data_IF_752411185966
#
_entry.id   IF_752411185966
#
_cell.length_a   1.000
_cell.length_b   1.000
_cell.length_c   1.000
_cell.angle_alpha   90.00
_cell.angle_beta   90.00
_cell.angle_gamma   90.00
#
_symmetry.space_group_name_H-M   'P 1'
#
loop_
_entity.id
_entity.type
_entity.pdbx_description
1 polymer ?
#
# COMPACT_ATOMS: atom_id res chain seq x y z
N UNK A 1 -5.23 -5.13 -1.78
CA UNK A 1 -5.89 -3.46 -0.86
C UNK A 1 -4.34 -3.17 -0.39
N UNK A 2 -4.32 -1.54 -0.53
CA UNK A 2 -3.76 -1.03 -0.38
C UNK A 2 -2.92 -0.10 0.91
N UNK A 3 -2.19 0.18 1.22
CA UNK A 3 -1.70 0.87 1.64
C UNK A 3 -1.77 2.12 2.29
N UNK A 4 -1.97 2.45 1.13
CA UNK A 4 -1.95 4.32 0.28
C UNK A 4 -3.34 4.58 -0.10
N UNK A 5 -3.97 6.12 0.09
CA UNK A 5 -5.00 6.30 -0.64
C UNK A 5 -5.09 7.87 -0.78
N UNK A 6 -5.75 7.86 -1.28
CA UNK A 6 -5.79 9.45 -1.66
C UNK A 6 -6.97 10.46 -0.83
N UNK A 7 -6.39 11.05 0.13
CA UNK A 7 -7.01 12.10 1.11
C UNK A 7 -7.22 13.50 0.32
N UNK A 8 -8.10 14.00 0.53
CA UNK A 8 -8.51 15.32 -0.17
C UNK A 8 -7.19 16.28 -1.12
N UNK A 9 -6.73 15.12 -2.00
CA UNK A 9 -5.94 15.64 -3.20
C UNK A 9 -4.41 14.79 -2.52
N UNK A 10 -4.15 14.61 -1.55
CA UNK A 10 -3.02 14.11 -1.11
C UNK A 10 -3.34 12.46 -0.65
N UNK A 11 -1.78 12.21 -0.97
CA UNK A 11 -1.22 10.60 -0.69
C UNK A 11 -1.33 10.47 1.14
N UNK A 12 -2.15 9.20 1.58
CA UNK A 12 -2.28 9.47 2.59
C UNK A 12 -1.77 7.99 3.13
N UNK A 13 -0.84 7.11 4.12
CA UNK A 13 0.01 6.22 4.23
C UNK A 13 -0.82 5.68 5.40
N UNK A 14 -1.46 4.31 5.47
CA UNK A 14 -1.94 3.72 6.46
C UNK A 14 -0.70 3.20 7.68
N UNK A 15 0.01 2.74 7.27
CA UNK A 15 1.18 2.74 8.20
C UNK A 15 1.84 4.15 9.08
N UNK A 16 1.25 5.02 8.27
CA UNK A 16 1.56 6.09 9.29
C UNK A 16 0.86 6.71 10.74
N UNK A 17 -0.50 6.11 10.45
CA UNK A 17 -1.37 6.29 11.74
C UNK A 17 -0.95 5.08 12.91
N UNK A 18 -1.00 5.98 13.84
CA UNK A 18 -1.18 5.34 15.10
C UNK A 18 -2.53 4.84 15.67
N UNK A 19 -2.73 4.03 16.23
CA UNK A 19 -4.19 3.28 16.65
C UNK A 19 -5.35 4.37 16.90
N UNK A 20 -4.79 5.22 17.96
CA UNK A 20 -5.53 6.30 18.46
C UNK A 20 -6.22 7.42 17.14
N UNK A 21 -5.24 7.63 16.21
CA UNK A 21 -5.41 8.52 15.15
C UNK A 21 -6.09 7.21 13.80
N UNK A 22 -5.86 6.35 13.74
CA UNK A 22 -6.63 5.49 12.79
C UNK A 22 -8.54 5.35 13.25
N UNK A 23 -8.39 4.91 14.70
CA UNK A 23 -9.65 4.84 14.77
C UNK A 23 -10.81 6.36 15.00
N UNK A 24 -10.01 7.63 15.47
CA UNK A 24 -10.63 9.32 15.30
C UNK A 24 -10.88 8.97 13.52
N UNK A 25 -10.21 8.36 12.40
CA UNK A 25 -9.95 8.44 10.62
C UNK A 25 -11.34 7.77 10.25
N UNK A 26 -11.56 6.99 10.80
CA UNK A 26 -12.41 5.69 10.97
C UNK A 26 -13.63 6.21 11.38
N UNK A 27 -13.76 7.22 12.28
CA UNK A 27 -14.99 7.69 12.38
C UNK A 27 -15.53 9.10 11.87
N UNK A 28 -14.61 9.50 11.22
CA UNK A 28 -14.88 11.12 10.46
C UNK A 28 -14.44 10.97 8.85
N UNK A 29 -13.87 9.58 8.12
CA UNK A 29 -13.50 9.76 7.18
C UNK A 29 -14.69 9.69 5.75
N UNK A 30 -15.88 9.33 6.28
CA UNK A 30 -16.73 9.99 5.61
C UNK A 30 -17.48 11.38 4.94
N UNK A 31 -16.48 12.54 5.80
CA UNK A 31 -16.64 13.72 6.05
C UNK A 31 -15.63 14.31 4.84
N UNK A 32 -14.58 13.48 4.23
CA UNK A 32 -13.70 13.88 3.76
C UNK A 32 -13.40 13.15 2.38
N UNK A 33 -13.09 13.61 1.53
CA UNK A 33 -12.32 12.65 0.29
C UNK A 33 -11.88 11.99 0.05
N UNK A 34 -12.15 10.62 0.43
CA UNK A 34 -10.84 9.55 0.51
C UNK A 34 -11.12 8.67 -0.68
N UNK A 35 -10.03 8.41 -1.85
CA UNK A 35 -10.30 7.89 -3.09
C UNK A 35 -9.10 6.92 -3.06
N UNK A 36 -9.70 5.82 -3.81
CA UNK A 36 -8.40 4.68 -4.15
C UNK A 36 -7.70 5.07 -5.04
N UNK A 37 -5.93 4.64 -5.05
CA UNK A 37 -5.23 5.20 -5.83
C UNK A 37 -5.74 4.45 -7.49
N UNK A 38 -5.85 3.30 -7.26
CA UNK A 38 -6.03 2.51 -8.24
C UNK A 38 -7.22 2.82 -8.97
N UNK A 39 -8.20 3.45 -8.93
CA UNK A 39 -9.40 3.59 -9.52
C UNK A 39 -10.44 4.60 -9.53
N UNK A 40 -9.85 5.31 -8.56
CA UNK A 40 -10.50 6.70 -8.04
C UNK A 40 -11.90 6.72 -7.61
N UNK A 41 -11.92 5.40 -7.06
CA UNK A 41 -13.36 5.17 -6.44
C UNK A 41 -13.21 5.30 -4.60
N UNK A 42 -14.38 5.36 -4.20
CA UNK A 42 -14.07 5.80 -3.10
C UNK A 42 -13.58 4.78 -2.34
N UNK A 43 -12.93 4.98 -1.27
CA UNK A 43 -12.13 4.41 0.38
C UNK A 43 -12.69 4.09 1.41
N UNK A 44 -12.57 2.72 1.84
CA UNK A 44 -12.87 2.65 3.26
C UNK A 44 -11.47 2.43 3.85
N UNK A 45 -11.34 2.99 5.12
CA UNK A 45 -10.54 2.59 6.19
C UNK A 45 -10.82 1.10 6.82
N UNK A 46 -9.81 0.18 6.78
CA UNK A 46 -9.96 -1.12 7.34
C UNK A 46 -8.90 -1.28 8.64
N UNK A 47 -9.11 -2.37 9.50
CA UNK A 47 -8.01 -3.06 10.27
C UNK A 47 -8.26 -4.64 10.15
N UNK A 48 -7.04 -5.26 9.58
CA UNK A 48 -7.03 -6.27 9.28
C UNK A 48 -7.08 -7.28 10.47
N UNK A 49 -7.07 -9.05 10.14
CA UNK A 49 -7.41 -9.59 11.72
C UNK A 49 -6.44 -9.65 12.40
N UNK A 50 -5.01 -9.27 11.96
CA UNK A 50 -3.79 -9.15 12.30
C UNK A 50 -3.04 -7.90 13.11
N UNK A 51 -4.29 -6.89 12.83
CA UNK A 51 -3.94 -5.57 13.44
C UNK A 51 -3.51 -3.96 12.16
N UNK A 52 -3.07 -5.02 11.14
CA UNK A 52 -2.81 -3.78 9.67
C UNK A 52 -4.00 -2.98 9.50
N UNK A 53 -3.45 -1.88 9.52
CA UNK A 53 -4.30 -0.86 8.69
C UNK A 53 -4.54 -0.56 7.31
N UNK A 54 -5.73 -0.80 6.56
CA UNK A 54 -5.47 -0.51 4.95
C UNK A 54 -6.40 0.17 4.68
N UNK A 55 -6.79 0.52 3.18
CA UNK A 55 -8.02 1.21 2.86
C UNK A 55 -8.24 -0.43 1.80
N UNK A 56 -9.50 0.02 1.46
CA UNK A 56 -10.63 -0.96 0.83
C UNK A 56 -11.39 -0.10 -0.41
N UNK A 57 -11.50 -0.73 -1.28
CA UNK A 57 -12.96 -0.12 -2.05
C UNK A 57 -14.43 -0.49 -0.96
N UNK A 58 -15.28 0.91 -1.96
CA UNK A 58 -16.50 0.68 -0.92
C UNK A 58 -17.07 -0.51 -1.76
N UNK A 59 -18.36 -0.51 -0.93
CA UNK A 59 -18.74 -1.82 -1.69
C UNK A 59 -20.05 -1.55 -2.77
N UNK A 60 -19.70 -2.33 -3.81
CA UNK A 60 -19.96 -1.99 -5.13
C UNK A 60 -19.26 -1.05 -5.90
N UNK A 61 -18.15 -0.66 -5.68
CA UNK A 61 -17.29 -0.43 -6.55
C UNK A 61 -16.28 -1.38 -7.50
N UNK A 62 -16.48 -0.65 -8.83
CA UNK A 62 -16.13 -1.58 -10.37
C UNK A 62 -14.54 -1.46 -10.46
N UNK A 63 -13.87 -2.15 -9.46
CA UNK A 63 -12.16 -2.40 -9.64
C UNK A 63 -12.20 -3.70 -9.71
N UNK A 64 -10.97 -3.85 -10.96
CA UNK A 64 -10.34 -5.52 -10.86
C UNK A 64 -8.88 -5.47 -10.24
N UNK A 65 -8.76 -5.05 -9.37
CA UNK A 65 -7.64 -5.07 -8.43
C UNK A 65 -7.99 -6.32 -7.43
N UNK A 66 -6.80 -7.22 -7.47
CA UNK A 66 -6.69 -8.61 -6.76
C UNK A 66 -7.02 -8.49 -5.50
N UNK A 67 -7.69 -8.74 -4.56
CA UNK A 67 -7.71 -9.26 -3.17
C UNK A 67 -6.52 -9.66 -2.36
N UNK A 68 -5.79 -9.00 -1.52
CA UNK A 68 -4.53 -9.31 -1.16
C UNK A 68 -4.58 -10.01 0.75
N UNK A 69 -4.27 -11.04 1.28
CA UNK A 69 -4.46 -11.78 1.93
C UNK A 69 -4.17 -10.76 3.42
N UNK A 70 -4.05 -10.87 3.70
CA UNK A 70 -4.30 -10.56 5.59
C UNK A 70 -2.72 -10.45 5.70
N UNK A 71 -1.77 -11.78 5.67
CA UNK A 71 -0.81 -12.03 5.83
C UNK A 71 0.33 -10.86 4.91
N UNK A 72 -0.17 -10.85 3.84
CA UNK A 72 0.79 -10.24 3.20
C UNK A 72 0.20 -8.57 2.99
N UNK A 73 -0.95 -7.63 3.66
CA UNK A 73 -1.08 -6.54 3.91
C UNK A 73 -0.69 -6.37 5.21
N UNK A 74 0.08 -7.29 6.15
CA UNK A 74 0.42 -6.85 7.47
C UNK A 74 2.44 -7.08 7.21
N UNK A 75 2.92 -8.11 6.68
CA UNK A 75 3.76 -7.99 6.26
C UNK A 75 4.75 -6.65 5.65
N UNK A 76 3.72 -6.02 4.35
CA UNK A 76 3.53 -5.07 3.95
C UNK A 76 3.63 -3.43 4.66
N UNK A 77 2.99 -3.58 5.81
CA UNK A 77 2.58 -2.57 6.28
C UNK A 77 3.79 -2.93 7.67
N UNK A 78 4.46 -3.87 8.35
CA UNK A 78 5.78 -3.86 8.50
C UNK A 78 7.08 -3.42 7.84
N UNK A 79 7.21 -3.78 6.97
CA UNK A 79 8.19 -3.29 6.09
C UNK A 79 8.26 -1.92 5.53
N UNK A 80 7.20 -1.34 5.67
CA UNK A 80 7.05 0.16 5.12
C UNK A 80 6.91 0.94 6.19
N UNK A 81 6.61 0.19 7.67
CA UNK A 81 6.63 1.36 9.08
C UNK A 81 8.18 1.59 9.14
N UNK A 82 8.61 0.24 9.19
CA UNK A 82 10.29 -0.35 9.76
C UNK A 82 11.05 0.79 8.69
N UNK A 83 10.80 0.81 7.50
CA UNK A 83 11.67 1.93 6.34
C UNK A 83 11.58 3.07 7.03
N UNK A 84 10.20 3.65 7.50
CA UNK A 84 9.73 5.14 7.41
C UNK A 84 10.48 5.58 8.46
N UNK A 85 10.46 4.65 9.41
CA UNK A 85 11.40 4.57 10.74
C UNK A 85 12.50 5.18 10.88
N UNK A 86 13.41 4.37 9.35
CA UNK A 86 14.46 4.46 9.59
C UNK A 86 15.29 5.43 8.64
N UNK A 87 13.66 6.62 8.06
CA UNK A 87 14.24 7.80 7.75
C UNK A 87 13.95 7.52 6.07
N UNK A 88 13.71 6.72 5.46
CA UNK A 88 13.35 6.36 4.53
C UNK A 88 12.04 7.17 3.73
N UNK A 89 11.72 7.81 2.38
CA UNK A 89 10.57 7.95 1.67
C UNK A 89 10.40 6.63 1.22
N UNK A 90 9.15 6.41 1.69
CA UNK A 90 7.98 5.02 1.71
C UNK A 90 7.19 5.46 0.96
N UNK A 91 6.86 4.20 -0.13
CA UNK A 91 5.44 4.65 -0.97
C UNK A 91 5.27 2.64 -1.06
N UNK A 92 4.22 2.64 -0.53
CA UNK A 92 3.43 1.55 -1.09
C UNK A 92 2.82 1.55 -2.56
N UNK A 93 2.63 0.19 -3.03
CA UNK A 93 1.81 -0.48 -3.97
C UNK A 93 2.53 0.92 -5.12
N UNK A 94 3.67 1.49 -5.24
CA UNK A 94 4.01 1.70 -6.62
C UNK A 94 4.25 1.76 -7.65
N UNK A 95 3.31 2.20 -8.83
CA UNK A 95 3.95 1.92 -9.99
C UNK A 95 4.79 2.30 -10.74
N UNK A 96 5.65 1.73 -11.72
CA UNK A 96 6.37 2.15 -12.64
C UNK A 96 6.41 1.49 -13.49
N UNK A 97 6.94 2.15 -14.69
CA UNK A 97 6.97 1.58 -15.91
C UNK A 97 8.74 1.36 -16.54
N UNK A 98 9.00 0.17 -16.92
CA UNK A 98 10.24 0.04 -17.56
C UNK A 98 10.69 1.05 -19.02
N UNK A 99 11.82 1.26 -18.98
CA UNK A 99 12.14 1.71 -20.71
C UNK A 99 11.65 1.19 -21.43
N UNK A 100 11.24 -0.15 -21.89
CA UNK A 100 10.69 -0.78 -22.67
C UNK A 100 9.25 -0.98 -22.59
N UNK A 101 8.68 -0.03 -21.70
CA UNK A 101 7.16 0.33 -21.64
C UNK A 101 6.23 -0.58 -21.08
N UNK A 102 6.83 -1.80 -20.09
CA UNK A 102 6.80 -2.67 -19.51
C UNK A 102 6.18 -2.04 -17.77
N UNK A 103 4.90 -2.04 -17.60
CA UNK A 103 4.43 -1.62 -16.27
C UNK A 103 5.07 -2.69 -15.29
N UNK A 104 5.12 -2.20 -13.61
CA UNK A 104 6.06 -2.91 -12.41
C UNK A 104 4.49 -1.89 -11.69
N UNK A 105 5.29 -3.03 -10.72
CA UNK A 105 3.93 -2.65 -9.40
C UNK A 105 5.36 -3.20 -8.11
N UNK A 106 5.56 -2.29 -7.14
CA UNK A 106 6.50 -2.86 -5.88
C UNK A 106 5.58 -2.61 -4.93
N UNK A 107 5.53 -3.82 -4.14
CA UNK A 107 5.02 -3.52 -3.07
C UNK A 107 5.25 -2.12 -1.48
N UNK A 108 6.39 -2.47 -1.71
CA UNK A 108 7.07 -0.66 -1.09
C UNK A 108 8.32 -0.32 -1.56
N UNK A 109 7.91 0.70 -2.39
CA UNK A 109 9.54 1.46 -2.71
C UNK A 109 9.80 2.55 -1.83
N UNK A 110 11.52 2.50 -1.79
CA UNK A 110 12.44 3.74 -0.83
C UNK A 110 13.26 4.07 -1.10
N UNK A 111 13.19 5.04 -1.32
CA UNK A 111 14.17 6.37 -1.66
C UNK A 111 14.85 6.98 -0.04
N UNK A 112 16.61 7.07 -0.64
CA UNK A 112 17.21 7.40 0.35
C UNK A 112 18.35 8.06 0.02
N UNK A 113 18.71 9.07 0.27
CA UNK A 113 20.48 9.38 -0.17
C UNK A 113 20.81 9.49 -2.50
N UNK A 114 19.76 9.25 -2.36
CA UNK A 114 19.62 8.90 -3.99
C UNK A 114 19.69 7.57 -4.49
N UNK A 115 19.72 6.64 -3.46
CA UNK A 115 19.23 5.28 -3.86
C UNK A 115 17.96 5.11 -3.63
N UNK A 116 17.44 4.10 -4.47
CA UNK A 116 15.88 3.51 -4.64
C UNK A 116 15.78 2.02 -4.32
N UNK A 117 15.00 1.60 -3.73
CA UNK A 117 15.03 0.10 -3.60
C UNK A 117 13.35 -0.45 -3.39
N UNK A 118 13.30 -0.91 -4.34
CA UNK A 118 11.92 -1.68 -4.51
C UNK A 118 11.92 -2.99 -4.03
N UNK A 119 11.06 -2.89 -2.84
CA UNK A 119 10.75 -4.89 -2.10
C UNK A 119 9.60 -5.00 -2.30
N UNK A 120 9.77 -6.63 -2.78
CA UNK A 120 8.43 -7.25 -3.02
C UNK A 120 8.40 -8.29 -2.32
N UNK A 121 7.47 -8.50 -1.44
CA UNK A 121 6.72 -9.34 -0.15
C UNK A 121 6.24 -10.64 -0.99
N UNK A 122 6.86 -11.98 -0.85
CA UNK A 122 6.05 -13.02 -1.59
C UNK A 122 6.48 -14.10 -0.24
N UNK A 123 5.32 -14.65 -0.49
CA UNK A 123 4.27 -15.80 0.85
C UNK A 123 4.48 -16.66 0.05
N UNK A 124 5.03 -17.40 -0.95
CA UNK A 124 5.11 -18.50 -1.05
C UNK A 124 6.53 -18.64 -2.02
N UNK A 125 6.84 -20.05 -1.83
CA UNK A 125 8.14 -20.37 -3.01
C UNK A 125 8.39 -20.01 -4.31
N UNK A 126 9.30 -19.31 -5.01
CA UNK A 126 9.35 -19.23 -6.22
C UNK A 126 10.71 -19.54 -6.80
N UNK A 127 10.80 -20.60 -7.86
CA UNK A 127 11.93 -20.78 -8.68
C UNK A 127 12.86 -19.71 -8.58
N UNK A 128 13.98 -20.09 -8.75
CA UNK A 128 15.23 -19.34 -8.24
C UNK A 128 15.34 -18.11 -10.06
N UNK A 129 14.71 -19.28 -10.96
CA UNK A 129 14.75 -18.49 -12.68
C UNK A 129 14.08 -17.44 -12.45
N UNK A 130 12.79 -17.79 -11.83
CA UNK A 130 11.65 -16.64 -11.93
C UNK A 130 12.12 -15.08 -11.42
N UNK A 131 12.54 -15.89 -10.32
CA UNK A 131 13.28 -14.51 -9.10
C UNK A 131 14.35 -13.44 -9.84
N UNK A 132 15.52 -14.10 -11.02
CA UNK A 132 16.11 -13.59 -11.86
C UNK A 132 15.46 -12.64 -12.92
N UNK A 133 14.27 -13.67 -13.23
CA UNK A 133 13.72 -12.74 -14.07
C UNK A 133 12.74 -11.45 -14.34
N UNK A 134 12.70 -11.42 -12.74
CA UNK A 134 11.61 -10.19 -12.59
C UNK A 134 13.15 -8.65 -12.13
#
# INVERSE_FOLDING_TARGET
>A
MPLRAILNGGATHAFDYTIEAWDAFKRKYKLESLLMPCCGCPAVPKTSKHGAFFFSHKAGAECSSAPESSEHIYLKSVVAKASSVQGWRTTTEYRGRTPEGEDWIADVLCQKAGATVAIEIQLSSIPYDEIIAR
#
